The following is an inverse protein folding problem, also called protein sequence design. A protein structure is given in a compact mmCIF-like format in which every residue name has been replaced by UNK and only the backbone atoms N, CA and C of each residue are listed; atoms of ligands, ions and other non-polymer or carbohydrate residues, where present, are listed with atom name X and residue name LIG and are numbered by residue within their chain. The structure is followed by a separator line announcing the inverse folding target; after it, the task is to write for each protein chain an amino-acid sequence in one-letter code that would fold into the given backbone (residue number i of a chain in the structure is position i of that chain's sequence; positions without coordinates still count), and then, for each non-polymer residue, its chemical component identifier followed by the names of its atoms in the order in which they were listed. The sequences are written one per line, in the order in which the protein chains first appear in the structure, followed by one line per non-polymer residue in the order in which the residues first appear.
data_IF_118518348120
#
_entry.id   IF_118518348120
#
_cell.length_a   1.000
_cell.length_b   1.000
_cell.length_c   1.000
_cell.angle_alpha   90.00
_cell.angle_beta   90.00
_cell.angle_gamma   90.00
#
_symmetry.space_group_name_H-M   'P 1'
#
loop_
_entity.id
_entity.type
_entity.pdbx_description
1 polymer ?
#
# COMPACT_ATOMS: atom_id res chain seq x y z
N UNK A 1 -3.74 -1.62 -5.75
CA UNK A 1 -3.02 -2.06 -4.06
C UNK A 1 -1.87 -2.65 -4.53
N UNK A 2 -1.69 -3.63 -5.27
CA UNK A 2 -0.15 -4.32 -5.70
C UNK A 2 0.46 -4.01 -6.35
N UNK A 3 0.36 -2.89 -7.50
CA UNK A 3 1.40 -2.18 -8.45
C UNK A 3 1.96 -0.82 -7.69
N UNK A 4 1.16 -0.79 -6.19
CA UNK A 4 1.69 0.53 -5.62
C UNK A 4 3.23 -0.12 -4.29
N UNK A 5 2.94 -1.26 -4.20
CA UNK A 5 4.03 -1.73 -3.35
C UNK A 5 5.27 -2.91 -4.23
N UNK A 6 4.54 -3.40 -5.76
CA UNK A 6 5.24 -4.21 -6.30
C UNK A 6 5.42 -3.28 -7.89
N UNK A 7 6.77 -3.36 -8.28
CA UNK A 7 7.30 -2.84 -9.36
C UNK A 7 6.00 -3.59 -10.68
N UNK A 8 6.10 -2.56 -11.82
CA UNK A 8 4.78 -2.91 -12.89
C UNK A 8 5.08 -4.45 -13.34
N UNK A 9 6.81 -4.26 -13.55
CA UNK A 9 7.46 -5.30 -13.89
C UNK A 9 7.64 -6.84 -12.78
N UNK A 10 7.48 -6.51 -11.91
CA UNK A 10 7.34 -7.33 -10.43
C UNK A 10 6.14 -8.47 -10.88
N UNK A 11 4.97 -7.53 -11.54
CA UNK A 11 3.92 -8.17 -11.31
C UNK A 11 3.71 -9.54 -12.92
N UNK A 12 4.55 -9.01 -13.55
CA UNK A 12 4.38 -9.09 -15.21
C UNK A 12 5.59 -10.10 -15.69
N UNK A 13 5.63 -11.76 -14.95
CA UNK A 13 7.26 -12.34 -15.58
C UNK A 13 8.31 -11.77 -15.41
N UNK A 14 8.82 -12.33 -13.88
CA UNK A 14 10.04 -12.39 -13.64
C UNK A 14 11.37 -11.73 -13.71
N UNK A 15 11.44 -10.70 -14.82
CA UNK A 15 12.65 -9.71 -14.94
C UNK A 15 12.13 -8.07 -14.22
N UNK A 16 13.14 -7.86 -13.64
CA UNK A 16 12.79 -6.38 -13.14
C UNK A 16 13.88 -5.86 -14.11
N UNK A 17 12.76 -5.34 -15.26
CA UNK A 17 13.41 -3.99 -16.07
C UNK A 17 13.01 -2.38 -15.66
N UNK A 18 12.20 -2.57 -14.47
CA UNK A 18 12.31 -0.98 -13.83
C UNK A 18 12.89 -0.42 -13.03
N UNK A 19 13.91 0.74 -13.64
CA UNK A 19 15.14 1.47 -12.74
C UNK A 19 14.51 2.08 -11.44
N UNK A 20 13.39 2.45 -10.97
CA UNK A 20 12.97 2.82 -9.57
C UNK A 20 12.40 1.07 -8.71
N UNK A 21 13.21 1.07 -7.54
CA UNK A 21 12.60 0.33 -6.34
C UNK A 21 11.22 0.35 -6.25
N UNK A 22 10.75 -0.34 -5.51
CA UNK A 22 8.98 -0.36 -5.55
C UNK A 22 9.15 0.51 -4.17
N UNK A 23 7.89 1.50 -3.87
CA UNK A 23 7.67 2.18 -2.69
C UNK A 23 7.77 1.14 -1.53
N UNK A 24 7.64 -0.39 -1.46
CA UNK A 24 7.64 -1.21 -0.11
C UNK A 24 9.40 -1.42 -0.09
N UNK A 25 9.98 -1.20 -1.06
CA UNK A 25 11.29 -1.38 -1.10
C UNK A 25 12.34 -0.31 -0.37
N UNK A 26 11.63 0.77 -1.00
CA UNK A 26 12.20 2.28 -0.60
C UNK A 26 11.88 2.83 1.00
N UNK A 27 10.67 2.40 1.43
CA UNK A 27 10.28 2.26 2.52
C UNK A 27 10.59 0.55 3.83
N UNK A 28 11.59 -0.05 3.11
CA UNK A 28 11.74 -1.03 3.91
C UNK A 28 10.34 -1.85 4.18
N UNK A 29 9.35 -2.06 3.80
CA UNK A 29 8.24 -2.40 4.40
C UNK A 29 8.27 -4.07 4.18
N UNK A 30 8.27 -4.65 5.17
CA UNK A 30 8.01 -6.04 5.17
C UNK A 30 6.81 -6.75 5.95
N UNK A 31 6.13 -5.73 6.04
CA UNK A 31 4.28 -5.98 6.33
C UNK A 31 3.82 -4.99 6.37
N UNK A 32 2.81 -5.23 5.70
CA UNK A 32 1.63 -3.85 5.81
C UNK A 32 1.09 -3.31 7.29
N UNK A 33 1.23 -2.30 7.55
CA UNK A 33 1.16 -1.56 8.99
C UNK A 33 -0.47 -0.20 8.40
N UNK A 34 -0.77 0.05 9.41
CA UNK A 34 -2.10 0.71 9.33
C UNK A 34 -1.65 2.06 8.83
N UNK A 35 -0.01 2.73 9.24
CA UNK A 35 0.10 3.70 8.14
C UNK A 35 0.24 3.28 6.65
N UNK A 36 0.37 2.77 6.81
CA UNK A 36 0.36 2.30 4.73
C UNK A 36 -0.68 2.16 4.07
N UNK A 37 -1.62 1.40 4.83
CA UNK A 37 -3.35 1.52 4.67
C UNK A 37 -3.62 2.66 4.05
N UNK A 38 -3.58 3.51 5.41
CA UNK A 38 -3.61 5.13 5.59
C UNK A 38 -3.00 6.04 4.44
N UNK A 39 -1.80 5.46 4.05
CA UNK A 39 -1.34 6.39 3.15
C UNK A 39 -1.99 5.77 1.23
N UNK A 40 -2.06 4.89 1.45
CA UNK A 40 -2.78 4.35 0.10
C UNK A 40 -4.42 4.81 0.22
N UNK A 41 -5.05 5.06 1.28
CA UNK A 41 -6.19 5.69 0.85
C UNK A 41 -6.15 6.95 0.67
N UNK A 42 -5.30 8.06 1.16
CA UNK A 42 -5.25 9.08 0.41
C UNK A 42 -4.54 9.57 -1.04
N UNK A 43 -3.67 7.85 -1.44
CA UNK A 43 -3.88 8.12 -2.45
C UNK A 43 -4.78 7.70 -3.88
N UNK A 44 -5.48 7.01 -3.18
CA UNK A 44 -6.63 6.09 -4.07
C UNK A 44 -7.39 7.52 -3.87
N UNK A 45 -7.52 8.35 -2.99
CA UNK A 45 -8.58 9.91 -3.32
C UNK A 45 -8.14 11.04 -4.21
N UNK A 46 -6.50 10.81 -4.01
CA UNK A 46 -5.92 12.01 -4.87
C UNK A 46 -6.24 11.45 -6.18
N UNK A 47 -6.13 10.19 -6.77
CA UNK A 47 -6.10 9.32 -8.33
C UNK A 47 -7.51 9.51 -8.56
N UNK A 48 -8.42 9.52 -7.44
CA UNK A 48 -10.07 9.56 -7.55
C UNK A 48 -10.37 11.38 -8.05
N UNK A 49 -9.35 12.54 -7.47
CA UNK A 49 -9.36 13.55 -7.54
C UNK A 49 -8.96 14.38 -8.76
N UNK A 50 -9.84 15.26 -9.64
CA UNK A 50 -9.18 16.31 -11.04
C UNK A 50 -8.05 16.48 -10.40
N UNK A 51 -7.24 16.61 -9.57
CA UNK A 51 -6.31 17.60 -9.16
C UNK A 51 -4.88 16.84 -9.51
N UNK A 52 -4.05 17.18 -10.18
CA UNK A 52 -3.15 16.79 -10.93
C UNK A 52 -1.90 16.73 -10.17
N UNK A 53 -2.01 17.70 -8.76
CA UNK A 53 -0.53 17.60 -7.84
C UNK A 53 -1.31 17.72 -6.78
N UNK A 54 -0.28 16.88 -6.16
CA UNK A 54 -0.55 16.43 -4.57
C UNK A 54 -0.30 17.94 -3.98
N UNK A 55 -1.38 18.33 -3.12
CA UNK A 55 -1.92 19.11 -2.25
C UNK A 55 -2.38 18.70 -0.88
N UNK A 56 -1.56 19.59 0.39
CA UNK A 56 -1.95 19.31 1.77
C UNK A 56 -3.66 18.87 1.77
N UNK A 57 -4.52 20.36 1.19
CA UNK A 57 -5.75 20.70 0.80
C UNK A 57 -6.11 20.73 -0.27
N UNK A 58 -7.51 19.89 -0.92
CA UNK A 58 -8.17 20.13 -2.07
C UNK A 58 -9.58 20.26 -1.64
N UNK A 59 -9.45 21.56 -1.95
CA UNK A 59 -10.56 22.47 -1.54
C UNK A 59 -11.16 22.27 -0.04
N UNK A 60 -12.13 21.45 0.25
CA UNK A 60 -12.83 21.02 1.21
C UNK A 60 -12.26 20.38 1.72
N UNK A 61 -11.86 19.20 0.93
CA UNK A 61 -10.86 17.85 1.66
C UNK A 61 -9.37 18.13 2.45
N UNK A 62 -9.28 17.64 3.81
CA UNK A 62 -7.87 17.91 4.37
C UNK A 62 -7.23 16.43 4.43
N UNK A 63 -6.40 16.14 3.55
CA UNK A 63 -5.83 14.97 3.49
C UNK A 63 -4.73 14.66 4.58
N UNK A 64 -4.50 15.59 5.55
CA UNK A 64 -3.88 15.18 6.93
C UNK A 64 -4.88 14.83 8.09
N UNK A 65 -5.86 15.10 7.84
CA UNK A 65 -7.03 15.16 8.36
C UNK A 65 -6.97 13.59 8.64
N UNK A 66 -8.08 13.17 7.05
CA UNK A 66 -7.85 11.98 6.26
C UNK A 66 -7.76 10.80 6.63
N UNK A 67 -5.88 11.38 7.10
CA UNK A 67 -5.04 10.24 7.05
C UNK A 67 -4.98 9.69 8.47
N UNK A 68 -4.85 10.81 9.81
CA UNK A 68 -5.30 10.49 10.93
C UNK A 68 -6.54 10.08 11.36
N UNK A 69 -7.89 10.39 10.88
CA UNK A 69 -8.76 9.81 10.60
C UNK A 69 -8.77 8.09 10.34
N UNK A 70 -8.04 7.81 9.59
CA UNK A 70 -7.91 6.15 8.96
C UNK A 70 -7.29 5.22 10.15
N UNK A 71 -6.04 6.53 10.38
CA UNK A 71 -5.29 5.63 11.41
C UNK A 71 -5.73 5.18 13.00
N UNK A 72 -6.90 6.46 13.42
CA UNK A 72 -7.84 6.18 14.22
C UNK A 72 -8.59 5.37 14.55
N UNK A 73 -9.32 4.53 13.14
CA UNK A 73 -10.30 3.65 12.82
C UNK A 73 -9.13 2.41 12.80
N UNK A 74 -8.10 2.38 12.72
CA UNK A 74 -7.15 0.91 12.78
C UNK A 74 -6.40 1.18 13.79
N UNK A 75 -6.17 2.17 14.93
CA UNK A 75 -6.02 2.11 15.89
C UNK A 75 -6.22 1.08 16.91
N UNK A 76 -7.49 0.64 17.17
CA UNK A 76 -7.46 -0.59 17.86
C UNK A 76 -7.96 -2.00 17.42
N UNK A 77 -6.42 -2.53 17.66
CA UNK A 77 -6.10 -3.70 16.77
C UNK A 77 -6.41 -5.17 17.64
N UNK A 78 -7.42 -4.63 19.01
CA UNK A 78 -7.89 -5.75 19.29
C UNK A 78 -9.73 -6.08 18.54
N UNK A 79 -10.08 -5.07 17.61
CA UNK A 79 -11.79 -5.09 17.63
C UNK A 79 -11.00 -6.62 16.25
N UNK A 80 -11.89 -7.72 15.65
CA UNK A 80 -11.20 -8.71 15.26
C UNK A 80 -11.35 -8.24 13.55
N UNK A 81 -12.33 -7.12 13.24
CA UNK A 81 -11.99 -6.96 11.86
C UNK A 81 -10.89 -6.47 11.44
N UNK A 82 -10.41 -5.12 11.98
CA UNK A 82 -9.01 -4.28 12.22
C UNK A 82 -7.85 -5.54 11.72
N UNK A 83 -7.93 -6.89 13.04
CA UNK A 83 -7.00 -7.44 12.48
C UNK A 83 -6.99 -8.27 11.33
N UNK A 84 -8.55 -9.25 11.14
CA UNK A 84 -8.57 -9.18 9.61
C UNK A 84 -8.10 -8.67 8.49
N UNK A 85 -8.71 -7.45 8.16
CA UNK A 85 -8.46 -6.44 7.32
C UNK A 85 -6.77 -6.43 6.99
N UNK A 86 -6.03 -6.30 8.14
CA UNK A 86 -4.14 -6.25 8.34
C UNK A 86 -4.06 -7.51 7.56
N UNK A 87 -4.36 -8.58 8.11
CA UNK A 87 -3.85 -10.36 7.61
C UNK A 87 -4.29 -10.49 6.37
N UNK A 88 -5.52 -9.75 5.77
CA UNK A 88 -6.28 -9.55 4.46
C UNK A 88 -4.93 -9.36 3.45
N UNK A 89 -4.93 -7.86 3.93
CA UNK A 89 -4.13 -7.18 2.74
C UNK A 89 -2.28 -7.61 2.67
N UNK A 90 -2.14 -7.93 4.15
CA UNK A 90 -0.63 -8.86 4.21
C UNK A 90 -0.56 -9.96 2.94
N UNK A 91 -1.67 -10.81 3.30
CA UNK A 91 -1.73 -11.98 2.33
C UNK A 91 -2.10 -11.73 1.25
N UNK A 92 -2.51 -10.82 0.59
CA UNK A 92 -2.87 -10.15 -0.88
C UNK A 92 -1.67 -9.57 -1.57
N UNK A 93 -0.43 -8.89 -0.51
CA UNK A 93 0.38 -8.04 -1.29
C UNK A 93 1.68 -9.21 -0.87
N UNK A 94 1.84 -10.12 0.21
CA UNK A 94 2.94 -10.40 0.30
C UNK A 94 3.28 -12.16 0.18
N UNK A 95 1.56 -12.51 -0.14
CA UNK A 95 1.72 -14.24 -0.19
C UNK A 95 1.86 -14.65 -1.84
N UNK A 96 1.22 -13.91 -2.22
CA UNK A 96 2.26 -13.80 -4.11
C UNK A 96 3.54 -13.15 -4.32
N UNK A 97 4.29 -12.64 -4.01
CA UNK A 97 5.31 -12.13 -3.70
C UNK A 97 6.14 -14.12 -3.41
N UNK A 98 5.81 -14.74 -2.30
CA UNK A 98 6.40 -15.74 -2.11
C UNK A 98 6.19 -16.88 -3.04
N UNK A 99 5.32 -17.27 -4.12
CA UNK A 99 5.29 -17.62 -5.21
C UNK A 99 5.98 -17.62 -6.41
N UNK A 100 7.08 -16.30 -6.53
CA UNK A 100 8.26 -15.88 -7.18
C UNK A 100 9.39 -15.71 -6.59
N UNK A 101 9.78 -15.47 -5.48
CA UNK A 101 10.98 -16.00 -4.72
C UNK A 101 11.50 -17.14 -4.47
N UNK A 102 10.24 -18.32 -4.32
CA UNK A 102 10.40 -19.76 -4.22
C UNK A 102 10.78 -20.29 -5.24
N UNK A 103 10.37 -19.93 -6.88
CA UNK A 103 10.81 -20.65 -7.96
C UNK A 103 12.08 -20.37 -8.77
N UNK A 104 12.96 -19.33 -7.95
CA UNK A 104 14.15 -19.12 -8.98
C UNK A 104 15.12 -19.41 -7.66
N UNK A 105 14.92 -20.42 -6.79
CA UNK A 105 15.69 -20.71 -6.19
C UNK A 105 15.66 -22.50 -6.16
N UNK A 106 14.81 -23.11 -6.67
CA UNK A 106 15.20 -24.69 -6.96
C UNK A 106 14.91 -24.61 -8.62
#
# INVERSE_FOLDING_TARGET
FRCLFTGATSAVMGRRDCAKSSKSEIHELKEVTDRTIAYVCVLARQTLSSSQKYSTIDGTFDYAYFYKFILELLWNKNEPWVQDTLEYWNMYTFSISCQYFCAVYL
#
